data_IF_797953528180
#
_entry.id   IF_797953528180
#
_cell.length_a   1.000
_cell.length_b   1.000
_cell.length_c   1.000
_cell.angle_alpha   90.00
_cell.angle_beta   90.00
_cell.angle_gamma   90.00
#
_symmetry.space_group_name_H-M   'P 1'
#
loop_
_entity.id
_entity.type
_entity.pdbx_description
1 polymer ?
#
# COMPACT_ATOMS: atom_id res chain seq x y z
N UNK A 1 11.52 -8.69 -7.54
CA UNK A 1 11.08 -8.93 -6.06
C UNK A 1 9.57 -8.85 -6.51
N UNK A 2 8.64 -10.14 -6.07
CA UNK A 2 7.00 -9.87 -6.73
C UNK A 2 6.42 -9.78 -5.28
N UNK A 3 5.76 -8.35 -5.27
CA UNK A 3 5.19 -8.01 -4.32
C UNK A 3 3.89 -8.82 -3.96
N UNK A 4 3.45 -9.11 -2.78
CA UNK A 4 2.38 -9.92 -2.87
C UNK A 4 1.33 -8.79 -1.68
N UNK A 5 0.11 -9.69 -1.50
CA UNK A 5 -0.54 -9.13 -0.46
C UNK A 5 -0.01 -9.21 0.89
N UNK A 6 0.37 -10.36 1.15
CA UNK A 6 1.29 -10.61 2.70
C UNK A 6 2.75 -9.19 2.81
N UNK A 7 3.23 -8.78 2.35
CA UNK A 7 4.36 -7.85 1.67
C UNK A 7 3.47 -6.29 2.17
N UNK A 8 2.55 -6.61 1.51
CA UNK A 8 1.46 -5.08 1.27
C UNK A 8 1.17 -5.20 3.32
N UNK A 9 0.48 -5.90 3.44
CA UNK A 9 -0.51 -6.25 4.70
C UNK A 9 0.99 -5.98 5.57
N UNK A 10 2.04 -6.37 5.70
CA UNK A 10 3.22 -6.01 6.50
C UNK A 10 3.84 -5.03 6.10
N UNK A 11 3.65 -4.34 5.42
CA UNK A 11 3.96 -2.73 5.16
C UNK A 11 3.01 -1.97 6.28
N UNK A 12 1.91 -1.83 6.12
CA UNK A 12 0.75 -1.88 6.76
C UNK A 12 0.43 -2.01 8.08
N UNK A 13 0.99 -3.05 8.79
CA UNK A 13 0.91 -3.76 9.97
C UNK A 13 2.23 -2.54 11.00
N UNK A 14 3.17 -2.57 10.18
CA UNK A 14 4.28 -1.50 11.00
C UNK A 14 4.07 0.02 11.05
N UNK A 15 3.54 -0.02 9.90
CA UNK A 15 2.76 2.02 9.56
C UNK A 15 1.57 1.60 10.27
N UNK A 16 1.43 2.01 11.42
CA UNK A 16 -0.37 1.65 11.91
C UNK A 16 -1.10 2.96 11.78
N UNK A 17 -0.77 4.08 11.65
CA UNK A 17 -1.53 5.31 11.14
C UNK A 17 -1.64 4.95 9.56
N UNK A 18 -1.65 4.24 8.77
CA UNK A 18 -1.58 3.81 7.84
C UNK A 18 -2.96 3.01 7.04
N UNK A 19 -4.05 3.93 6.44
CA UNK A 19 -5.01 3.06 6.25
C UNK A 19 -5.31 3.02 4.61
N UNK A 20 -5.65 1.68 4.02
CA UNK A 20 -6.57 1.69 2.96
C UNK A 20 -7.99 1.90 2.48
N UNK A 21 -8.69 2.67 2.03
CA UNK A 21 -9.64 3.02 1.70
C UNK A 21 -10.13 3.12 0.17
N UNK A 22 -10.90 2.31 -0.34
CA UNK A 22 -11.90 2.83 -1.10
C UNK A 22 -12.92 3.73 -1.27
N UNK A 23 -13.38 4.92 -1.95
CA UNK A 23 -14.12 5.79 -2.29
C UNK A 23 -15.55 4.97 -2.60
N UNK A 24 -17.08 4.96 -1.96
CA UNK A 24 -17.71 4.42 -2.18
C UNK A 24 -18.55 4.47 -3.82
N UNK A 25 -18.55 3.18 -4.19
CA UNK A 25 -18.95 2.63 -5.39
C UNK A 25 -18.07 3.10 -6.82
N UNK A 26 -16.48 3.36 -6.15
CA UNK A 26 -15.36 3.56 -7.34
C UNK A 26 -14.15 2.61 -6.60
N UNK A 27 -13.47 2.73 -8.14
CA UNK A 27 -12.40 1.78 -7.84
C UNK A 27 -11.07 3.10 -7.40
N UNK A 28 -11.49 3.83 -6.66
CA UNK A 28 -10.32 4.90 -5.80
C UNK A 28 -9.89 4.55 -4.95
N UNK A 29 -9.01 4.28 -4.51
CA UNK A 29 -8.24 3.87 -3.42
C UNK A 29 -7.21 4.88 -2.83
N UNK A 30 -8.05 5.37 -1.93
CA UNK A 30 -7.15 6.57 -0.81
C UNK A 30 -6.27 5.79 0.02
N UNK A 31 -5.09 6.00 0.34
CA UNK A 31 -4.21 5.74 0.77
C UNK A 31 -4.07 6.92 2.03
N UNK A 32 -4.31 6.72 3.44
CA UNK A 32 -4.11 7.66 4.66
C UNK A 32 -3.21 7.34 4.97
N UNK A 33 -2.51 8.65 5.97
CA UNK A 33 -1.97 8.63 6.89
C UNK A 33 -2.18 9.11 8.18
N UNK A 34 -2.38 9.16 9.50
CA UNK A 34 -3.94 9.41 10.01
C UNK A 34 -5.03 9.46 9.93
N UNK A 35 -5.50 11.04 9.49
CA UNK A 35 -6.96 11.75 8.77
C UNK A 35 -6.50 12.35 7.79
N UNK A 36 -5.09 11.90 7.40
CA UNK A 36 -4.64 12.90 6.01
C UNK A 36 -4.58 11.53 4.78
N UNK A 37 -5.36 12.07 3.49
CA UNK A 37 -4.98 11.29 2.27
C UNK A 37 -3.52 11.62 1.92
N UNK A 38 -2.72 10.75 1.96
CA UNK A 38 -1.27 11.08 1.54
C UNK A 38 -1.11 10.81 0.06
N UNK A 39 -2.00 9.74 -0.79
CA UNK A 39 -1.77 9.52 -2.02
C UNK A 39 -3.26 8.78 -2.18
N UNK A 40 -4.01 8.71 -3.31
CA UNK A 40 -5.12 8.42 -4.40
C UNK A 40 -4.62 7.86 -5.69
N UNK A 41 -4.84 6.90 -5.80
CA UNK A 41 -4.92 5.44 -6.95
C UNK A 41 -6.03 5.18 -7.47
N UNK A 42 -6.40 5.21 -8.56
CA UNK A 42 -7.43 4.90 -9.32
C UNK A 42 -6.51 3.17 -9.88
N UNK A 43 -7.67 2.37 -9.89
CA UNK A 43 -7.43 0.79 -9.60
C UNK A 43 -8.31 0.52 -10.91
N UNK A 44 -7.85 -0.76 -11.44
CA UNK A 44 -9.07 -1.17 -12.37
C UNK A 44 -10.22 -1.88 -11.63
N UNK A 45 -10.19 -2.10 -10.69
CA UNK A 45 -11.22 -2.87 -9.67
C UNK A 45 -10.90 -2.39 -7.70
N UNK A 46 -11.92 -2.90 -7.35
CA UNK A 46 -11.93 -2.49 -6.10
C UNK A 46 -11.30 -3.97 -5.48
N UNK A 47 -9.92 -4.43 -5.65
CA UNK A 47 -9.43 -5.65 -5.12
C UNK A 47 -8.24 -5.64 -4.93
N UNK A 48 -7.96 -5.15 -3.51
CA UNK A 48 -6.45 -4.66 -2.89
C UNK A 48 -5.74 -5.64 -3.08
N UNK A 49 -5.99 -7.19 -3.24
CA UNK A 49 -5.23 -8.19 -3.03
C UNK A 49 -4.24 -8.28 -4.63
N UNK A 50 -5.37 -7.96 -5.84
CA UNK A 50 -4.82 -8.11 -7.39
C UNK A 50 -3.82 -6.95 -7.47
N UNK A 51 -3.80 -5.69 -6.79
CA UNK A 51 -3.22 -4.60 -6.80
C UNK A 51 -2.17 -4.25 -6.18
N UNK A 52 -1.95 -5.69 -5.29
CA UNK A 52 -0.73 -5.22 -4.21
C UNK A 52 0.58 -4.31 -4.37
N UNK A 53 0.65 -4.56 -5.62
CA UNK A 53 2.42 -4.46 -6.14
C UNK A 53 2.19 -2.61 -6.24
N UNK A 54 1.15 -2.58 -7.05
CA UNK A 54 0.85 -0.95 -7.67
C UNK A 54 1.22 -0.35 -6.56
N UNK A 55 0.33 -1.10 -5.23
CA UNK A 55 -0.11 -0.17 -3.67
C UNK A 55 1.07 -0.24 -3.48
N UNK A 56 1.96 -1.00 -2.73
CA UNK A 56 2.94 -1.03 -2.50
C UNK A 56 4.03 0.26 -2.91
N UNK A 57 4.69 -0.07 -4.15
CA UNK A 57 5.45 0.52 -4.83
C UNK A 57 4.98 2.32 -4.49
N UNK A 58 3.52 2.36 -4.88
CA UNK A 58 3.24 4.01 -5.37
C UNK A 58 3.22 4.47 -3.67
N UNK A 59 3.52 3.69 -2.64
CA UNK A 59 3.23 3.80 -1.01
C UNK A 59 4.99 4.65 -0.18
N UNK A 60 6.25 3.57 -0.88
CA UNK A 60 7.23 3.29 -0.53
C UNK A 60 7.99 4.31 -1.81
N UNK A 61 7.34 4.81 -3.00
CA UNK A 61 8.10 5.54 -3.69
C UNK A 61 7.62 7.69 -3.23
N UNK A 62 7.23 7.39 -2.06
CA UNK A 62 6.76 8.59 -1.46
C UNK A 62 7.79 9.19 -0.34
N UNK A 63 8.71 10.62 -1.10
CA UNK A 63 9.70 10.96 -0.43
C UNK A 63 9.40 11.88 0.56
N UNK A 64 7.73 11.84 0.51
CA UNK A 64 7.66 13.19 1.87
C UNK A 64 7.59 12.34 3.05
N UNK A 65 7.73 10.96 3.63
CA UNK A 65 6.89 10.08 4.30
C UNK A 65 7.89 9.71 4.77
N UNK A 66 7.85 9.26 6.33
CA UNK A 66 8.83 8.85 7.16
C UNK A 66 8.00 8.03 7.67
N UNK A 67 8.48 6.45 6.68
CA UNK A 67 7.72 4.87 6.67
C UNK A 67 8.55 4.05 7.11
N UNK A 68 8.14 3.28 7.78
CA UNK A 68 8.98 2.24 7.87
C UNK A 68 8.64 0.92 6.88
N UNK A 69 9.61 0.67 6.18
CA UNK A 69 10.13 -0.48 5.01
C UNK A 69 10.52 -1.62 5.41
N UNK A 70 9.62 -2.70 6.01
CA UNK A 70 10.52 -3.91 6.33
C UNK A 70 11.15 -4.55 5.48
N UNK A 71 12.11 -5.30 6.05
CA UNK A 71 13.21 -6.26 5.31
C UNK A 71 12.41 -7.26 4.45
N UNK A 72 12.45 -7.08 3.31
CA UNK A 72 11.90 -8.67 2.57
C UNK A 72 13.08 -9.15 1.93
N UNK A 73 12.87 -10.34 2.90
CA UNK A 73 14.41 -11.56 2.29
C UNK A 73 13.49 -12.37 1.60
N UNK A 74 13.94 -12.44 0.49
CA UNK A 74 13.83 -13.28 -0.93
C UNK A 74 14.80 -14.63 -0.35
N UNK A 75 14.28 -15.74 -0.27
CA UNK A 75 15.46 -16.68 -0.37
C UNK A 75 15.76 -17.63 -1.90
N UNK A 76 16.80 -17.10 -1.87
CA UNK A 76 17.31 -17.52 -3.21
C UNK A 76 17.66 -18.94 -2.73
N UNK A 77 16.69 -19.32 -4.38
CA UNK A 77 17.52 -21.11 -4.23
C UNK A 77 18.36 -21.65 -5.09
#
# INVERSE_FOLDING_TARGET
>A
MEINYDILKNLLKHNKNMKLKFREDTNILDVFIYTEVLLTLELPNNNIEQHSEIIYNSITSLDMVTMYVPKIYVKDN
#
